data_IF_431086924330
#
_entry.id   IF_431086924330
#
_cell.length_a   1.000
_cell.length_b   1.000
_cell.length_c   1.000
_cell.angle_alpha   90.00
_cell.angle_beta   90.00
_cell.angle_gamma   90.00
#
_symmetry.space_group_name_H-M   'P 1'
#
loop_
_entity.id
_entity.type
_entity.pdbx_description
1 polymer ?
#
# COMPACT_ATOMS: atom_id res chain seq x y z
N UNK A 1 0.73 -18.14 -32.87
CA UNK A 1 0.04 -16.98 -32.29
C UNK A 1 0.52 -16.71 -30.80
N UNK A 2 1.32 -16.11 -30.08
CA UNK A 2 1.84 -15.79 -28.96
C UNK A 2 0.87 -14.43 -28.36
N UNK A 3 0.57 -14.86 -27.63
CA UNK A 3 -0.29 -13.82 -26.65
C UNK A 3 0.64 -13.09 -26.01
N UNK A 4 1.02 -11.79 -26.69
CA UNK A 4 1.90 -10.70 -26.09
C UNK A 4 1.47 -10.53 -24.25
N UNK A 5 1.97 -10.49 -23.23
CA UNK A 5 1.65 -10.65 -22.04
C UNK A 5 2.16 -9.57 -21.59
N UNK A 6 2.48 -8.41 -22.43
CA UNK A 6 3.07 -7.35 -21.93
C UNK A 6 2.05 -6.22 -20.92
N UNK A 7 2.44 -6.09 -19.57
CA UNK A 7 1.24 -5.48 -19.21
C UNK A 7 2.51 -4.11 -18.56
N UNK A 8 1.80 -2.77 -19.68
CA UNK A 8 2.71 -1.81 -19.41
C UNK A 8 2.65 -1.14 -17.83
N UNK A 9 3.96 -0.75 -17.51
CA UNK A 9 3.87 -0.48 -15.91
C UNK A 9 3.48 1.28 -15.88
N UNK A 10 2.05 1.20 -15.87
CA UNK A 10 1.62 2.71 -15.95
C UNK A 10 1.06 3.40 -14.65
N UNK A 11 1.80 2.61 -13.69
CA UNK A 11 1.38 2.78 -12.14
C UNK A 11 1.53 4.67 -11.94
N UNK A 12 2.66 5.17 -12.43
CA UNK A 12 2.47 6.05 -12.39
C UNK A 12 1.82 7.40 -13.43
N UNK A 13 1.11 7.77 -12.36
CA UNK A 13 -0.39 8.79 -12.85
C UNK A 13 -1.79 8.35 -13.09
N UNK A 14 -1.74 7.12 -13.57
CA UNK A 14 -2.55 6.12 -13.42
C UNK A 14 -4.24 6.84 -12.90
N UNK A 15 -4.10 6.61 -11.52
CA UNK A 15 -4.87 7.46 -10.38
C UNK A 15 -5.26 8.55 -10.79
N UNK A 16 -3.57 9.47 -10.86
CA UNK A 16 -4.01 11.43 -11.20
C UNK A 16 -5.41 11.51 -12.43
N UNK A 17 -4.84 10.60 -13.58
CA UNK A 17 -5.79 10.62 -14.27
C UNK A 17 -6.95 10.26 -14.31
N UNK A 18 -7.27 9.13 -13.67
CA UNK A 18 -8.53 8.81 -12.94
C UNK A 18 -9.08 9.65 -12.66
N UNK A 19 -8.68 10.33 -11.83
CA UNK A 19 -9.56 11.41 -11.14
C UNK A 19 -9.97 12.48 -11.97
N UNK A 20 -9.13 12.66 -12.82
CA UNK A 20 -9.41 14.28 -13.92
C UNK A 20 -10.35 13.65 -14.66
N UNK A 21 -10.50 12.35 -14.76
CA UNK A 21 -11.85 11.92 -15.49
C UNK A 21 -13.00 11.99 -15.16
N UNK A 22 -12.68 11.66 -13.57
CA UNK A 22 -14.35 11.87 -12.85
C UNK A 22 -15.17 12.94 -12.88
N UNK A 23 -14.22 14.48 -13.29
CA UNK A 23 -15.12 15.69 -13.69
C UNK A 23 -15.98 15.54 -14.53
N UNK A 24 -15.76 14.71 -15.87
CA UNK A 24 -16.63 14.02 -17.09
C UNK A 24 -17.55 13.24 -17.26
N UNK A 25 -19.09 13.50 -15.70
CA UNK A 25 -19.78 12.32 -15.54
C UNK A 25 -19.37 11.03 -15.98
N UNK A 26 -20.64 10.50 -16.86
CA UNK A 26 -20.50 8.88 -16.58
C UNK A 26 -19.40 8.37 -17.63
N UNK A 27 -19.10 9.18 -18.89
CA UNK A 27 -18.20 8.85 -19.36
C UNK A 27 -16.81 8.73 -18.96
N UNK A 28 -16.98 9.44 -17.96
CA UNK A 28 -15.44 10.23 -17.18
C UNK A 28 -15.43 8.85 -16.55
N UNK A 29 -16.24 8.56 -15.88
CA UNK A 29 -16.52 7.40 -14.66
C UNK A 29 -15.84 5.86 -15.40
N UNK A 30 -16.42 5.70 -16.60
CA UNK A 30 -16.13 4.28 -17.20
C UNK A 30 -14.45 4.36 -18.23
N UNK A 31 -13.97 5.31 -18.05
CA UNK A 31 -12.50 6.08 -18.46
C UNK A 31 -11.41 5.48 -17.62
N UNK A 32 -12.00 6.28 -16.09
CA UNK A 32 -11.38 6.46 -14.60
C UNK A 32 -11.30 4.49 -14.48
N UNK A 33 -12.27 3.82 -14.20
CA UNK A 33 -12.46 2.62 -14.23
C UNK A 33 -11.01 1.85 -14.64
N UNK A 34 -11.12 1.83 -16.11
CA UNK A 34 -10.68 1.44 -17.13
C UNK A 34 -8.71 1.86 -16.63
N UNK A 35 -8.75 3.28 -16.78
CA UNK A 35 -7.58 3.72 -16.14
C UNK A 35 -6.64 2.84 -14.69
N UNK A 36 -7.67 2.93 -13.82
CA UNK A 36 -7.54 2.22 -12.58
C UNK A 36 -7.43 0.76 -12.89
N UNK A 37 -8.04 -0.16 -13.41
CA UNK A 37 -7.75 -1.25 -13.71
C UNK A 37 -6.32 -1.49 -14.45
N UNK A 38 -6.15 -1.26 -15.51
CA UNK A 38 -4.90 -1.13 -16.37
C UNK A 38 -3.45 -0.75 -15.52
N UNK A 39 -3.75 0.37 -15.05
CA UNK A 39 -2.81 1.16 -14.76
C UNK A 39 -2.30 0.38 -13.03
N UNK A 40 -3.02 0.42 -12.33
CA UNK A 40 -3.05 0.22 -10.82
C UNK A 40 -3.40 -1.35 -10.32
N UNK A 41 -3.93 -1.96 -11.12
CA UNK A 41 -4.74 -3.31 -10.98
C UNK A 41 -3.80 -4.75 -10.83
N UNK A 42 -2.85 -5.04 -11.26
CA UNK A 42 -2.20 -5.77 -10.88
C UNK A 42 -0.82 -5.78 -9.84
N UNK A 43 -0.54 -3.93 -9.60
CA UNK A 43 0.09 -3.52 -8.40
C UNK A 43 -0.51 -3.76 -6.90
N UNK A 44 -1.57 -3.34 -7.18
CA UNK A 44 -2.77 -3.68 -5.78
C UNK A 44 -2.88 -4.95 -5.69
N UNK A 45 -2.97 -6.00 -6.70
CA UNK A 45 -2.87 -7.45 -6.25
C UNK A 45 -2.17 -7.87 -5.63
N UNK A 46 -0.55 -7.61 -6.08
CA UNK A 46 0.94 -7.80 -5.48
C UNK A 46 0.67 -7.65 -4.26
N UNK A 47 0.36 -5.97 -3.99
CA UNK A 47 -0.43 -5.91 -2.58
C UNK A 47 -1.10 -6.66 -1.23
N UNK A 48 -2.32 -6.60 -1.81
CA UNK A 48 -2.89 -7.41 -1.30
C UNK A 48 -2.56 -8.97 -0.95
N UNK A 49 -2.13 -9.60 -1.45
CA UNK A 49 -1.57 -10.68 -1.50
C UNK A 49 -0.23 -11.01 -0.61
N UNK A 50 0.62 -9.99 -0.91
CA UNK A 50 1.74 -9.68 0.27
C UNK A 50 1.31 -9.81 1.38
N UNK A 51 0.21 -8.62 1.50
CA UNK A 51 -0.30 -8.14 3.19
C UNK A 51 -1.43 -9.01 3.59
N UNK A 52 -1.90 -10.01 2.86
CA UNK A 52 -2.70 -10.72 3.65
C UNK A 52 -1.94 -12.32 3.71
N UNK A 53 -0.52 -12.39 3.35
CA UNK A 53 0.30 -13.22 3.64
C UNK A 53 0.09 -14.95 3.27
N UNK A 54 -0.14 -14.55 2.02
CA UNK A 54 -0.91 -15.61 1.35
C UNK A 54 -1.55 -16.54 1.73
N UNK A 55 -2.76 -16.03 3.18
CA UNK A 55 -3.91 -16.82 3.22
C UNK A 55 -5.42 -15.97 2.46
N UNK A 56 -4.84 -15.16 2.01
CA UNK A 56 -6.23 -15.31 0.83
C UNK A 56 -6.16 -15.99 -0.42
N UNK A 57 -7.42 -16.21 -0.48
CA UNK A 57 -8.11 -16.77 -1.52
C UNK A 57 -8.23 -15.88 -2.97
N UNK A 58 -7.87 -16.68 -4.35
CA UNK A 58 -7.71 -15.27 -5.35
C UNK A 58 -9.27 -14.44 -5.53
N UNK A 59 -10.56 -15.39 -5.50
CA UNK A 59 -11.28 -14.60 -5.50
C UNK A 59 -11.66 -13.44 -4.44
N UNK A 60 -11.34 -13.78 -3.46
CA UNK A 60 -11.33 -12.68 -1.81
C UNK A 60 -9.99 -11.66 -2.45
N UNK A 61 -9.24 -11.85 -2.87
CA UNK A 61 -8.17 -10.33 -3.62
C UNK A 61 -8.94 -9.88 -4.26
N UNK A 62 -9.37 -10.48 -5.65
CA UNK A 62 -10.13 -9.81 -6.91
C UNK A 62 -11.09 -8.81 -5.70
N UNK A 63 -12.02 -9.35 -5.06
CA UNK A 63 -13.23 -8.81 -4.77
C UNK A 63 -12.65 -7.43 -3.75
N UNK A 64 -11.21 -7.75 -2.58
CA UNK A 64 -10.69 -6.38 -2.60
C UNK A 64 -10.60 -5.56 -3.56
N UNK A 65 -9.96 -6.06 -4.55
CA UNK A 65 -9.36 -4.78 -5.50
C UNK A 65 -10.71 -4.09 -6.19
N UNK A 66 -11.90 -5.02 -6.53
CA UNK A 66 -12.83 -4.58 -7.15
C UNK A 66 -13.20 -3.30 -5.94
N UNK A 67 -13.83 -4.11 -4.57
CA UNK A 67 -13.91 -2.92 -3.69
C UNK A 67 -12.89 -1.67 -3.21
N UNK A 68 -11.77 -1.76 -3.40
CA UNK A 68 -10.53 -0.58 -3.56
C UNK A 68 -10.87 0.66 -4.71
N UNK A 69 -11.19 -0.33 -5.98
CA UNK A 69 -11.18 0.68 -7.09
C UNK A 69 -12.96 1.12 -7.28
N UNK A 70 -13.90 0.53 -6.87
CA UNK A 70 -14.92 1.43 -6.69
C UNK A 70 -15.20 1.83 -5.31
N UNK A 71 -14.67 2.14 -4.21
CA UNK A 71 -14.29 2.96 -3.53
C UNK A 71 -13.65 4.31 -3.48
N UNK A 72 -12.95 4.08 -4.50
CA UNK A 72 -11.92 5.02 -5.22
C UNK A 72 -12.95 5.69 -5.86
N UNK A 73 -13.36 5.44 -6.91
CA UNK A 73 -14.15 5.87 -8.10
C UNK A 73 -15.12 7.00 -7.74
N UNK A 74 -15.69 5.83 -6.41
CA UNK A 74 -17.18 6.77 -5.42
C UNK A 74 -16.67 8.17 -4.70
N UNK A 75 -15.61 7.82 -4.03
CA UNK A 75 -14.37 9.26 -3.46
C UNK A 75 -13.20 9.07 -3.27
N UNK A 76 -12.88 9.78 -5.07
CA UNK A 76 -11.53 9.82 -4.89
C UNK A 76 -10.42 10.62 -3.66
N UNK A 77 -9.21 11.12 -3.59
CA UNK A 77 -8.56 11.31 -2.43
C UNK A 77 -8.74 12.73 -1.95
N UNK A 78 -8.47 12.90 -0.89
CA UNK A 78 -8.85 14.60 -0.37
C UNK A 78 -7.26 15.45 -0.69
N UNK A 79 -7.60 16.71 -0.81
CA UNK A 79 -7.16 17.39 -1.81
C UNK A 79 -5.51 17.70 -0.90
N UNK A 80 -5.33 16.93 -0.08
CA UNK A 80 -3.56 17.15 0.99
C UNK A 80 -3.23 15.79 0.66
N UNK A 81 -3.80 14.24 0.16
CA UNK A 81 -3.41 13.23 -0.34
C UNK A 81 -3.25 13.11 -2.00
N UNK A 82 -1.69 12.51 -1.96
CA UNK A 82 -2.18 11.71 -3.29
C UNK A 82 -3.20 10.84 -4.21
N UNK A 83 -3.07 10.90 -5.20
CA UNK A 83 -4.36 9.94 -6.05
C UNK A 83 -4.13 8.53 -5.39
N UNK A 84 -2.80 8.56 -5.68
CA UNK A 84 -1.98 6.61 -5.36
C UNK A 84 -2.30 6.22 -4.16
N UNK A 85 -1.81 7.02 -3.39
CA UNK A 85 -1.00 7.16 -1.54
C UNK A 85 -2.88 6.48 -0.97
N UNK A 86 -3.84 7.42 -1.51
CA UNK A 86 -4.83 7.20 -1.30
C UNK A 86 -5.70 5.91 -1.65
N UNK A 87 -5.69 5.18 -2.43
CA UNK A 87 -5.57 4.08 -3.46
C UNK A 87 -5.07 3.44 -2.67
N UNK A 88 -3.80 3.22 -2.08
CA UNK A 88 -3.07 1.52 -1.16
C UNK A 88 -3.95 2.47 0.16
N UNK A 89 -4.52 2.92 0.69
CA UNK A 89 -5.34 3.75 2.11
C UNK A 89 -6.18 2.63 1.89
N UNK A 90 -7.34 3.14 0.81
CA UNK A 90 -8.18 2.25 0.78
C UNK A 90 -8.19 0.44 0.37
N UNK A 91 -7.51 0.20 -0.32
CA UNK A 91 -6.71 -1.12 -0.15
C UNK A 91 -6.32 -1.83 0.89
N UNK A 92 -5.57 -1.12 1.89
CA UNK A 92 -5.14 -1.38 3.42
C UNK A 92 -6.54 -0.95 4.00
N UNK A 93 -7.38 -0.87 3.97
CA UNK A 93 -8.82 -0.54 4.66
C UNK A 93 -9.60 -1.58 4.54
N UNK A 94 -9.96 -2.35 3.10
CA UNK A 94 -10.56 -2.88 2.65
C UNK A 94 -10.07 -4.68 3.37
N UNK A 95 -8.51 -4.60 3.13
CA UNK A 95 -7.84 -5.97 3.78
C UNK A 95 -8.02 -6.15 5.36
N UNK A 96 -7.56 -4.99 6.21
CA UNK A 96 -7.89 -4.81 7.59
C UNK A 96 -9.59 -5.26 7.68
N UNK A 97 -10.85 -5.15 6.62
CA UNK A 97 -11.66 -5.30 7.18
C UNK A 97 -12.17 -6.78 6.59
N UNK A 98 -11.44 -7.57 5.27
CA UNK A 98 -11.51 -8.98 5.24
C UNK A 98 -10.66 -9.62 6.77
N UNK A 99 -9.47 -9.30 6.71
CA UNK A 99 -9.02 -10.70 8.42
C UNK A 99 -9.49 -10.28 9.48
N UNK A 100 -10.85 -8.83 9.64
CA UNK A 100 -11.78 -8.51 10.71
C UNK A 100 -12.73 -9.72 10.41
N UNK A 101 -13.02 -9.57 9.31
CA UNK A 101 -14.46 -10.96 8.87
C UNK A 101 -13.96 -11.86 8.76
N UNK A 102 -13.12 -12.46 8.31
CA UNK A 102 -12.40 -13.92 9.05
C UNK A 102 -12.11 -14.45 10.00
N UNK A 103 -11.31 -13.25 11.23
CA UNK A 103 -11.57 -13.91 12.43
C UNK A 103 -12.65 -13.42 12.98
N UNK A 104 -13.52 -12.99 12.57
CA UNK A 104 -15.20 -13.30 13.61
C UNK A 104 -15.90 -14.46 13.06
N UNK A 105 -15.45 -14.91 11.86
CA UNK A 105 -15.82 -16.18 11.43
C UNK A 105 -15.25 -17.42 12.11
N UNK A 106 -13.59 -17.73 12.11
CA UNK A 106 -12.83 -18.27 12.94
C UNK A 106 -13.60 -18.61 14.18
N UNK A 107 -14.72 -17.73 14.48
CA UNK A 107 -14.70 -17.80 16.11
C UNK A 107 -16.28 -17.87 16.51
N UNK A 108 -16.92 -18.56 15.42
CA UNK A 108 -18.09 -18.97 15.39
C UNK A 108 -19.44 -18.24 15.13
N UNK A 109 -18.50 -17.21 14.79
CA UNK A 109 -19.62 -16.42 13.77
C UNK A 109 -20.96 -16.66 14.07
N UNK A 110 -21.86 -15.41 15.04
CA UNK A 110 -22.48 -14.76 15.25
C UNK A 110 -22.43 -13.36 15.85
N UNK A 111 -23.01 -12.36 14.77
CA UNK A 111 -23.70 -11.10 15.42
C UNK A 111 -23.03 -10.05 15.69
N UNK A 112 -23.21 -9.04 14.85
CA UNK A 112 -22.97 -7.55 15.58
C UNK A 112 -22.26 -7.85 16.43
N UNK A 113 -21.35 -7.83 17.20
CA UNK A 113 -20.42 -7.18 18.00
C UNK A 113 -20.17 -5.44 17.44
N UNK A 114 -20.39 -4.38 18.05
CA UNK A 114 -19.79 -3.30 17.43
C UNK A 114 -18.72 -3.15 18.44
N UNK A 115 -17.41 -4.40 17.50
CA UNK A 115 -16.35 -4.73 18.54
C UNK A 115 -15.06 -2.98 18.33
N UNK A 116 -15.66 -2.39 19.58
CA UNK A 116 -14.40 -1.35 19.41
C UNK A 116 -13.22 -1.38 19.94
N UNK A 117 -12.32 -1.96 18.69
CA UNK A 117 -11.17 -2.70 18.82
C UNK A 117 -10.49 -1.52 19.33
N UNK A 118 -9.23 -0.60 20.39
CA UNK A 118 -8.68 -0.11 20.48
C UNK A 118 -7.39 -0.29 19.61
N UNK A 119 -6.53 0.79 19.76
CA UNK A 119 -5.02 0.85 18.55
C UNK A 119 -4.39 -0.22 18.55
N UNK A 120 -4.47 -0.96 19.92
CA UNK A 120 -3.72 -1.95 20.52
C UNK A 120 -4.36 -3.00 20.31
N UNK A 121 -5.34 -3.36 20.17
CA UNK A 121 -6.09 -4.50 19.72
C UNK A 121 -5.70 -4.84 18.17
N UNK A 122 -6.26 -3.66 17.22
CA UNK A 122 -6.14 -3.82 16.15
C UNK A 122 -3.96 -3.78 15.70
N UNK A 123 -3.28 -3.10 16.36
CA UNK A 123 -1.79 -3.53 16.49
C UNK A 123 -1.24 -5.17 16.46
N UNK A 124 -2.22 -5.79 17.48
CA UNK A 124 -1.98 -7.00 17.62
C UNK A 124 -2.31 -7.77 16.46
N UNK A 125 -3.51 -7.46 15.57
CA UNK A 125 -3.95 -8.05 14.43
C UNK A 125 -2.92 -7.74 13.11
N UNK A 126 -2.31 -7.23 13.14
CA UNK A 126 -1.53 -7.12 12.12
C UNK A 126 0.26 -7.54 12.52
N UNK A 127 0.32 -7.91 13.88
CA UNK A 127 1.67 -8.83 14.58
C UNK A 127 1.25 -10.23 14.21
N UNK A 128 0.54 -10.65 13.25
CA UNK A 128 0.32 -11.94 13.03
C UNK A 128 1.21 -12.51 11.72
N UNK A 129 2.44 -11.99 11.37
CA UNK A 129 3.61 -12.54 10.71
C UNK A 129 4.95 -11.88 10.74
N UNK A 130 5.79 -12.38 11.85
CA UNK A 130 7.25 -12.94 10.72
C UNK A 130 7.93 -13.86 12.12
N UNK A 131 7.59 -14.93 12.44
CA UNK A 131 7.87 -15.92 13.63
C UNK A 131 7.19 -14.92 14.90
N UNK A 132 7.16 -16.16 15.88
CA UNK A 132 7.11 -16.11 17.21
C UNK A 132 8.66 -15.07 17.66
N UNK A 133 8.44 -13.73 17.75
CA UNK A 133 9.11 -12.91 18.30
C UNK A 133 8.23 -11.77 18.72
N UNK A 134 7.32 -12.32 20.11
CA UNK A 134 6.58 -11.39 20.94
C UNK A 134 7.42 -10.11 21.58
N UNK A 135 7.59 -9.36 20.49
CA UNK A 135 8.16 -7.68 20.65
C UNK A 135 7.47 -7.58 21.53
N UNK A 136 7.68 -6.86 22.82
CA UNK A 136 7.05 -6.03 23.95
C UNK A 136 6.14 -5.05 23.39
N UNK A 137 5.19 -5.03 24.09
CA UNK A 137 3.87 -3.79 23.68
C UNK A 137 4.80 -2.67 23.63
N UNK A 138 5.48 -1.70 24.57
CA UNK A 138 6.54 -0.64 24.51
C UNK A 138 7.39 -1.00 23.45
N UNK A 139 7.99 -1.48 22.75
CA UNK A 139 8.48 -1.88 21.56
C UNK A 139 8.31 -1.36 20.36
N UNK A 140 6.93 -1.74 20.54
CA UNK A 140 5.80 -1.61 19.02
C UNK A 140 5.13 -0.53 19.49
N UNK A 141 4.84 0.29 20.11
CA UNK A 141 4.07 1.86 20.36
C UNK A 141 5.82 2.71 20.29
N UNK A 142 6.98 2.44 20.58
CA UNK A 142 8.17 2.89 20.47
C UNK A 142 8.43 3.24 18.91
N UNK A 143 8.23 2.13 17.56
CA UNK A 143 8.52 1.71 16.58
C UNK A 143 6.84 2.42 16.27
N UNK A 144 5.73 2.72 16.31
CA UNK A 144 4.83 3.53 15.55
C UNK A 144 4.97 5.00 16.32
N UNK A 145 5.63 5.45 16.93
CA UNK A 145 6.02 6.95 17.51
C UNK A 145 6.75 7.42 16.55
N UNK A 146 8.25 6.32 16.65
CA UNK A 146 9.07 6.77 15.96
C UNK A 146 8.87 7.21 14.36
N UNK A 147 8.19 5.83 13.28
CA UNK A 147 7.47 6.29 12.49
C UNK A 147 6.85 7.49 12.10
N UNK A 148 5.90 7.74 13.16
CA UNK A 148 5.35 9.30 12.94
C UNK A 148 6.16 10.39 13.21
N UNK A 149 7.07 10.40 14.02
CA UNK A 149 7.77 11.41 13.85
C UNK A 149 8.52 11.28 12.47
N UNK A 150 9.38 10.33 12.29
CA UNK A 150 9.94 10.60 10.89
C UNK A 150 8.86 10.94 9.73
N UNK A 151 7.73 10.64 9.92
CA UNK A 151 6.75 11.62 8.91
C UNK A 151 6.63 12.46 9.06
N UNK A 152 6.74 13.19 10.01
CA UNK A 152 6.36 14.58 10.12
C UNK A 152 8.11 15.41 9.74
N UNK A 153 8.83 15.20 10.30
CA UNK A 153 10.16 15.52 9.89
C UNK A 153 10.83 15.38 8.34
N UNK A 154 10.81 13.75 8.26
CA UNK A 154 11.19 13.47 6.93
C UNK A 154 10.34 12.66 5.89
N UNK A 155 9.16 13.27 5.46
CA UNK A 155 8.02 12.86 5.04
C UNK A 155 8.46 11.69 3.18
N UNK A 156 9.46 12.43 3.15
CA UNK A 156 9.88 11.76 1.71
C UNK A 156 10.60 10.56 1.71
N UNK A 157 11.50 10.47 2.87
CA UNK A 157 12.51 9.44 3.42
C UNK A 157 11.34 8.63 4.42
N UNK A 158 10.46 8.63 4.77
CA UNK A 158 10.07 7.72 6.03
C UNK A 158 8.54 7.13 4.60
N UNK A 159 8.24 7.43 3.27
CA UNK A 159 7.58 7.34 2.30
C UNK A 159 8.34 5.84 1.29
N UNK A 160 9.67 6.09 1.64
CA UNK A 160 11.00 5.45 0.67
C UNK A 160 10.70 4.16 1.67
N UNK A 161 10.76 4.36 2.99
CA UNK A 161 11.24 3.39 4.53
C UNK A 161 9.80 2.46 4.00
N UNK A 162 8.47 2.90 3.64
CA UNK A 162 7.57 2.01 3.60
C UNK A 162 7.41 2.05 1.95
N UNK A 163 8.11 2.26 1.33
CA UNK A 163 7.86 1.53 -0.15
C UNK A 163 9.07 0.41 -0.07
N UNK A 164 10.04 0.45 1.12
CA UNK A 164 11.22 -0.97 0.80
C UNK A 164 10.25 -1.68 1.63
N UNK A 165 9.98 -1.60 2.93
CA UNK A 165 9.02 -2.31 3.88
C UNK A 165 8.09 -3.13 3.12
N UNK A 166 7.59 -2.46 1.86
CA UNK A 166 6.37 -2.93 1.43
C UNK A 166 7.13 -4.02 0.02
N UNK A 167 8.60 -3.88 0.10
CA UNK A 167 9.40 -4.72 -0.84
C UNK A 167 9.40 -4.22 -2.14
N UNK A 168 9.29 -2.70 -2.23
CA UNK A 168 9.55 -2.32 -3.74
C UNK A 168 10.89 -2.47 -4.69
N UNK A 169 11.29 -2.51 -5.30
CA UNK A 169 12.30 -2.97 -6.48
C UNK A 169 13.07 -1.26 -6.44
N UNK A 170 14.04 -1.44 -6.58
CA UNK A 170 15.02 0.31 -6.78
C UNK A 170 14.37 0.42 -8.59
N UNK A 171 13.98 -0.19 -9.06
CA UNK A 171 13.44 0.33 -10.50
C UNK A 171 12.02 0.44 -10.26
N UNK A 172 11.18 0.38 -9.24
CA UNK A 172 9.63 1.24 -8.74
C UNK A 172 10.12 2.26 -8.11
N UNK A 173 11.22 2.44 -6.96
CA UNK A 173 11.33 3.34 -6.21
C UNK A 173 11.67 4.58 -8.05
N UNK A 174 13.07 3.75 -8.57
CA UNK A 174 13.43 5.49 -9.89
C UNK A 174 11.86 5.65 -10.19
N UNK A 175 10.87 4.65 -11.12
CA UNK A 175 9.95 5.14 -11.91
C UNK A 175 8.97 6.36 -10.58
N UNK A 176 8.69 6.17 -9.69
CA UNK A 176 8.13 6.62 -8.91
C UNK A 176 8.41 8.24 -8.80
N UNK A 177 9.93 8.39 -8.13
CA UNK A 177 10.76 9.71 -8.35
C UNK A 177 10.86 10.45 -9.55
N UNK A 178 10.28 10.01 -11.08
CA UNK A 178 10.04 10.29 -12.28
C UNK A 178 10.50 9.84 -13.40
N UNK A 179 11.50 8.61 -12.95
CA UNK A 179 11.92 8.15 -14.17
C UNK A 179 10.89 7.32 -15.61
N UNK A 180 11.02 7.20 -16.29
CA UNK A 180 9.81 7.10 -17.32
C UNK A 180 10.09 5.78 -17.49
N UNK A 181 8.42 4.73 -17.01
CA UNK A 181 8.52 3.46 -17.32
C UNK A 181 8.44 2.70 -18.40
N UNK A 182 8.31 3.48 -19.42
CA UNK A 182 8.43 2.82 -20.66
C UNK A 182 10.06 3.04 -21.47
N UNK A 183 10.65 3.43 -20.93
CA UNK A 183 12.06 3.37 -21.12
C UNK A 183 13.31 2.90 -20.43
N UNK A 184 14.48 2.02 -20.59
CA UNK A 184 15.19 1.01 -19.90
C UNK A 184 15.46 2.31 -18.95
N UNK A 185 15.99 2.04 -17.47
CA UNK A 185 16.31 2.91 -16.49
C UNK A 185 17.87 3.26 -16.63
N UNK A 186 18.35 4.30 -16.62
CA UNK A 186 19.25 4.56 -16.96
C UNK A 186 20.14 4.14 -15.58
N UNK A 187 21.89 4.20 -15.70
CA UNK A 187 22.52 3.62 -14.49
C UNK A 187 22.34 4.52 -13.53
N UNK A 188 22.52 5.74 -14.00
CA UNK A 188 21.80 6.97 -12.92
C UNK A 188 20.95 7.22 -12.34
N UNK A 189 20.01 6.54 -12.41
CA UNK A 189 18.17 6.27 -12.08
C UNK A 189 18.32 5.21 -10.96
N UNK A 190 18.81 4.26 -11.27
CA UNK A 190 19.00 3.09 -10.44
C UNK A 190 20.26 3.57 -9.34
N UNK A 191 21.04 4.17 -9.75
CA UNK A 191 21.96 4.20 -8.10
C UNK A 191 20.69 5.28 -7.53
N UNK A 192 20.17 6.51 -8.12
CA UNK A 192 19.66 7.28 -7.42
C UNK A 192 18.52 6.28 -6.72
N UNK A 193 17.75 5.56 -6.71
CA UNK A 193 16.82 4.90 -6.39
C UNK A 193 17.56 4.25 -5.21
N UNK A 194 18.59 3.33 -5.52
CA UNK A 194 19.13 2.62 -4.28
C UNK A 194 19.81 3.43 -3.44
N UNK A 195 20.30 4.51 -3.32
CA UNK A 195 20.81 5.67 -2.57
C UNK A 195 19.63 6.31 -1.69
N UNK A 196 18.21 6.13 -2.70
CA UNK A 196 16.93 7.22 -1.63
C UNK A 196 16.88 5.95 -0.83
N UNK A 197 16.68 4.40 -1.33
CA UNK A 197 16.37 3.68 -0.21
C UNK A 197 17.54 3.38 1.07
N UNK A 198 18.88 3.70 0.75
CA UNK A 198 20.07 3.47 1.37
C UNK A 198 19.82 4.43 2.79
N UNK A 199 19.65 5.79 1.83
CA UNK A 199 19.67 7.09 3.01
C UNK A 199 17.99 7.38 3.93
N UNK A 200 17.08 6.72 3.37
CA UNK A 200 15.82 6.30 3.95
C UNK A 200 16.15 5.52 5.07
N UNK A 201 16.66 4.41 5.00
CA UNK A 201 17.21 3.01 5.81
C UNK A 201 18.16 3.52 7.00
N UNK A 202 19.33 4.24 6.78
CA UNK A 202 20.14 5.24 7.43
C UNK A 202 19.06 6.17 8.29
N UNK A 203 18.61 6.93 7.80
CA UNK A 203 18.09 8.10 8.58
C UNK A 203 16.94 7.46 9.63
N UNK A 204 16.37 6.18 9.27
CA UNK A 204 15.05 5.08 10.36
C UNK A 204 16.25 4.72 11.41
N UNK A 205 17.31 4.42 11.35
CA UNK A 205 18.26 3.84 11.88
C UNK A 205 18.14 4.97 13.32
N UNK A 206 18.03 6.30 12.82
CA UNK A 206 18.36 7.21 14.06
C UNK A 206 17.13 7.84 15.09
N UNK A 207 15.81 7.35 14.35
CA UNK A 207 14.38 7.25 15.20
C UNK A 207 14.08 6.11 15.30
N UNK A 208 14.77 4.69 14.76
CA UNK A 208 14.47 3.48 16.02
C UNK A 208 15.17 3.28 16.21
N UNK A 209 16.38 3.21 16.92
CA UNK A 209 17.84 3.50 17.90
C UNK A 209 17.50 3.04 18.77
N UNK A 210 16.39 3.67 19.59
CA UNK A 210 15.90 3.22 21.32
C UNK A 210 14.57 2.48 21.05
N UNK A 211 14.39 1.74 20.00
CA UNK A 211 13.37 0.93 20.03
C UNK A 211 13.75 -0.76 20.11
N UNK A 212 14.38 -1.25 20.75
CA UNK A 212 15.03 -2.81 20.88
C UNK A 212 15.08 -2.68 22.77
N UNK A 213 15.02 -3.99 22.34
CA UNK A 213 15.05 -5.08 23.76
C UNK A 213 16.59 -4.39 24.01
#
# INVERSE_FOLDING_TARGET
MASDNSYPNTFSGAAAQAVACLEQGVQGREKAARLLLQGCGGRLMAYIRRHSYGQINEFDAEDILMNTLMAFLCKPNPSRCSPEAWLFTIARNELIDWVRKRDADKRGGKGNADIDLDDDELGNLFDTSLGHTEMPAWVRDCVQKAAACMQQQSPERAFVLLMVADGWSAEEVAIYFGADPNKELTAQQKTAARDRTYRARKEAQQYFEHCKE
#
